data_IF_221971987604
#
_entry.id   IF_221971987604
#
_cell.length_a   1.000
_cell.length_b   1.000
_cell.length_c   1.000
_cell.angle_alpha   90.00
_cell.angle_beta   90.00
_cell.angle_gamma   90.00
#
_symmetry.space_group_name_H-M   'P 1'
#
loop_
_entity.id
_entity.type
_entity.pdbx_description
1 polymer ?
#
# COMPACT_ATOMS: atom_id res chain seq x y z
N UNK A 1 43.02 -5.62 -61.67
CA UNK A 1 41.91 -6.26 -60.65
C UNK A 1 42.29 -5.83 -59.27
N UNK A 2 41.15 -4.98 -59.24
CA UNK A 2 41.70 -4.54 -57.24
C UNK A 2 41.03 -4.93 -56.68
N UNK A 3 40.64 -6.19 -55.52
CA UNK A 3 39.76 -6.63 -54.80
C UNK A 3 39.02 -5.84 -53.66
N UNK A 4 38.11 -5.80 -53.85
CA UNK A 4 37.92 -5.10 -52.47
C UNK A 4 37.17 -6.02 -51.25
N UNK A 5 37.91 -6.01 -50.19
CA UNK A 5 37.52 -6.95 -48.89
C UNK A 5 36.22 -6.04 -48.04
N UNK A 6 35.04 -6.13 -48.17
CA UNK A 6 34.23 -5.71 -47.53
C UNK A 6 34.35 -6.10 -46.10
N UNK A 7 35.08 -5.33 -45.01
CA UNK A 7 35.25 -5.71 -43.48
C UNK A 7 33.26 -5.74 -43.15
N UNK A 8 32.64 -6.54 -42.81
CA UNK A 8 31.18 -6.15 -42.01
C UNK A 8 31.46 -6.51 -41.25
N UNK A 9 31.52 -5.72 -39.86
CA UNK A 9 31.49 -5.79 -38.77
C UNK A 9 30.65 -6.30 -37.94
N UNK A 10 30.25 -6.88 -37.33
CA UNK A 10 29.15 -7.20 -36.77
C UNK A 10 29.12 -7.05 -35.23
N UNK A 11 28.27 -5.49 -34.88
CA UNK A 11 27.70 -5.05 -33.67
C UNK A 11 27.58 -6.43 -32.83
N UNK A 12 27.75 -7.19 -32.26
CA UNK A 12 27.27 -8.09 -31.18
C UNK A 12 27.06 -7.18 -30.05
N UNK A 13 25.37 -6.69 -30.32
CA UNK A 13 24.52 -6.34 -29.19
C UNK A 13 24.48 -6.74 -27.77
N UNK A 14 25.04 -6.69 -26.70
CA UNK A 14 25.29 -7.32 -25.49
C UNK A 14 24.18 -6.91 -25.07
N UNK A 15 23.40 -7.75 -25.20
CA UNK A 15 21.69 -7.53 -24.13
C UNK A 15 22.29 -8.57 -22.84
N UNK A 16 22.46 -7.10 -21.76
CA UNK A 16 22.32 -7.48 -20.18
C UNK A 16 21.39 -7.63 -19.66
N UNK A 17 20.67 -8.63 -19.84
CA UNK A 17 19.68 -9.52 -18.65
C UNK A 17 19.89 -8.93 -17.46
N UNK A 18 19.32 -8.32 -17.20
CA UNK A 18 20.16 -8.14 -15.50
C UNK A 18 18.88 -9.28 -14.64
N UNK A 19 19.58 -9.91 -13.95
CA UNK A 19 19.48 -11.32 -13.26
C UNK A 19 18.02 -10.53 -12.20
N UNK A 20 16.97 -10.97 -12.26
CA UNK A 20 15.84 -10.52 -11.01
C UNK A 20 15.86 -11.59 -10.35
N UNK A 21 15.69 -10.84 -9.15
CA UNK A 21 15.12 -11.81 -7.66
C UNK A 21 14.05 -12.10 -7.65
N UNK A 22 13.82 -13.50 -7.43
CA UNK A 22 12.29 -14.40 -7.28
C UNK A 22 11.95 -14.43 -6.41
N UNK A 23 10.63 -14.16 -5.75
CA UNK A 23 9.88 -14.69 -4.48
C UNK A 23 8.70 -15.59 -4.83
N UNK A 24 8.21 -15.94 -3.75
CA UNK A 24 6.84 -16.37 -4.05
C UNK A 24 5.71 -15.81 -2.71
N UNK A 25 5.05 -15.52 -3.20
CA UNK A 25 3.80 -14.91 -1.19
C UNK A 25 2.84 -15.88 -1.65
N UNK A 26 2.80 -17.30 -0.61
CA UNK A 26 1.71 -17.68 -0.91
C UNK A 26 0.95 -17.63 0.07
N UNK A 27 1.63 -16.52 1.14
CA UNK A 27 0.63 -16.47 2.40
C UNK A 27 0.39 -15.22 3.20
N UNK A 28 0.05 -14.61 1.72
CA UNK A 28 -0.56 -13.13 2.27
C UNK A 28 -2.41 -12.99 1.49
N UNK A 29 -2.61 -14.19 1.13
CA UNK A 29 -4.40 -14.32 0.77
C UNK A 29 -4.69 -15.65 0.72
N UNK A 30 -5.78 -15.95 1.06
CA UNK A 30 -6.85 -17.02 1.04
C UNK A 30 -6.93 -17.71 -0.29
N UNK A 31 -7.27 -16.58 -1.33
CA UNK A 31 -7.48 -17.23 -2.53
C UNK A 31 -6.08 -17.20 -3.38
N UNK A 32 -5.82 -15.99 -3.53
CA UNK A 32 -4.49 -15.57 -4.45
C UNK A 32 -3.33 -15.88 -3.78
N UNK A 33 -2.15 -16.44 -4.29
CA UNK A 33 -0.69 -16.57 -4.41
C UNK A 33 0.00 -15.80 -5.23
N UNK A 34 1.14 -14.88 -5.56
CA UNK A 34 2.06 -14.14 -6.31
C UNK A 34 3.21 -14.53 -6.22
N UNK A 35 3.72 -14.21 -7.43
CA UNK A 35 5.45 -14.66 -8.10
C UNK A 35 6.22 -13.24 -7.95
N UNK A 36 7.00 -12.83 -7.61
CA UNK A 36 7.98 -11.16 -7.17
C UNK A 36 9.01 -11.26 -7.92
N UNK A 37 9.40 -10.41 -8.90
CA UNK A 37 9.97 -10.44 -9.58
C UNK A 37 10.77 -9.03 -9.12
N UNK A 38 11.81 -8.70 -8.64
CA UNK A 38 12.67 -7.34 -8.36
C UNK A 38 13.66 -7.62 -9.01
N UNK A 39 14.27 -6.17 -8.90
CA UNK A 39 15.80 -6.10 -10.22
C UNK A 39 16.55 -6.20 -9.09
N UNK A 40 16.92 -5.50 -7.73
CA UNK A 40 18.07 -5.63 -6.77
C UNK A 40 17.43 -6.21 -5.21
N UNK A 41 18.35 -6.80 -4.65
CA UNK A 41 18.48 -7.43 -3.43
C UNK A 41 19.77 -7.06 -2.94
N UNK A 42 19.65 -6.89 -1.75
CA UNK A 42 21.05 -6.43 -1.12
C UNK A 42 20.96 -6.61 0.51
N UNK A 43 21.46 -7.39 1.28
CA UNK A 43 21.38 -8.03 3.03
C UNK A 43 20.20 -8.46 3.13
N UNK A 44 19.35 -7.93 4.00
CA UNK A 44 17.88 -8.83 4.09
C UNK A 44 16.78 -7.63 3.25
N UNK A 45 17.19 -7.03 2.46
CA UNK A 45 16.02 -6.29 1.74
C UNK A 45 16.56 -6.05 0.47
N UNK A 46 14.81 -6.19 -0.61
CA UNK A 46 15.14 -6.16 -1.56
C UNK A 46 14.01 -4.87 -1.94
N UNK A 47 14.57 -4.21 -3.51
CA UNK A 47 14.14 -3.05 -4.09
C UNK A 47 14.12 -2.85 -5.80
N UNK A 48 13.53 -1.55 -5.99
CA UNK A 48 13.50 -1.53 -7.04
C UNK A 48 12.45 -1.34 -7.81
N UNK A 49 12.49 -1.51 -9.16
CA UNK A 49 11.42 -2.12 -10.43
C UNK A 49 10.81 -3.42 -9.92
N UNK A 50 9.74 -3.73 -10.10
CA UNK A 50 9.61 -4.88 -9.83
C UNK A 50 8.42 -5.40 -11.35
N UNK A 51 8.36 -6.52 -11.15
CA UNK A 51 6.74 -7.35 -11.73
C UNK A 51 6.41 -8.38 -10.34
N UNK A 52 4.89 -8.16 -10.49
CA UNK A 52 4.10 -9.22 -9.38
C UNK A 52 3.23 -10.13 -10.40
N UNK A 53 3.13 -11.28 -10.47
CA UNK A 53 2.20 -11.94 -11.34
C UNK A 53 1.07 -12.46 -10.34
N UNK A 54 0.04 -12.45 -9.86
CA UNK A 54 -0.31 -12.92 -9.66
C UNK A 54 -1.55 -14.44 -9.77
N UNK A 55 -1.77 -15.56 -9.28
CA UNK A 55 -2.30 -16.66 -9.75
C UNK A 55 -3.87 -17.02 -8.48
N UNK A 56 -4.85 -17.48 -9.27
CA UNK A 56 -5.66 -17.94 -8.57
C UNK A 56 -4.65 -19.56 -7.57
N UNK A 57 -5.00 -19.64 -6.36
CA UNK A 57 -4.74 -20.63 -5.68
C UNK A 57 -5.29 -21.97 -5.90
N UNK A 58 -6.74 -22.32 -6.39
CA UNK A 58 -7.09 -23.68 -6.49
C UNK A 58 -6.87 -23.91 -7.94
N UNK A 59 -6.88 -22.87 -9.04
CA UNK A 59 -6.68 -23.20 -10.60
C UNK A 59 -5.55 -23.25 -10.73
N UNK A 60 -4.43 -22.70 -10.14
CA UNK A 60 -3.26 -22.35 -10.50
C UNK A 60 -3.10 -21.45 -12.06
N UNK A 61 -3.92 -20.97 -12.43
CA UNK A 61 -4.11 -19.73 -13.78
C UNK A 61 -3.45 -18.64 -13.22
N UNK A 62 -2.74 -17.94 -14.12
CA UNK A 62 -2.71 -16.84 -13.58
C UNK A 62 -4.30 -15.88 -14.23
N UNK A 63 -3.99 -14.66 -13.36
CA UNK A 63 -5.35 -14.22 -12.72
C UNK A 63 -5.14 -12.63 -13.53
N UNK A 64 -3.55 -11.87 -12.89
CA UNK A 64 -3.00 -10.88 -13.63
C UNK A 64 -1.47 -10.65 -13.53
N UNK A 65 -1.28 -9.96 -14.30
CA UNK A 65 0.31 -9.15 -13.85
C UNK A 65 0.59 -7.89 -13.54
N UNK A 66 1.05 -6.89 -12.85
CA UNK A 66 1.23 -6.14 -12.11
C UNK A 66 2.70 -5.76 -12.26
N UNK A 67 3.08 -4.37 -12.70
CA UNK A 67 4.68 -3.39 -12.40
C UNK A 67 4.41 -2.66 -11.22
N UNK A 68 5.34 -2.03 -10.22
CA UNK A 68 5.99 -1.30 -9.44
C UNK A 68 7.19 -1.08 -9.74
N UNK A 69 7.31 0.88 -9.82
CA UNK A 69 8.37 1.40 -10.62
C UNK A 69 9.60 1.11 -9.38
N UNK A 70 8.85 0.95 -7.72
CA UNK A 70 9.80 0.69 -6.42
C UNK A 70 9.40 0.19 -5.71
N UNK A 71 9.52 -1.09 -5.84
CA UNK A 71 8.73 -2.28 -4.37
C UNK A 71 10.00 -2.48 -3.64
N UNK A 72 9.50 -2.17 -2.12
CA UNK A 72 10.51 -2.06 -1.35
C UNK A 72 10.05 -3.06 -0.57
N UNK A 73 10.80 -4.38 -0.32
CA UNK A 73 10.62 -5.29 1.59
C UNK A 73 11.61 -6.01 1.94
N UNK A 74 11.71 -6.51 3.15
CA UNK A 74 12.47 -6.95 4.11
C UNK A 74 12.58 -8.49 3.42
N UNK A 75 13.58 -8.86 4.31
CA UNK A 75 13.73 -10.77 3.81
C UNK A 75 13.53 -11.33 5.29
N UNK A 76 13.12 -12.70 5.12
CA UNK A 76 13.19 -13.20 6.45
C UNK A 76 14.81 -13.54 6.42
N UNK A 77 14.74 -14.68 8.12
CA UNK A 77 16.02 -15.14 8.27
C UNK A 77 16.12 -16.03 7.10
N UNK A 78 15.22 -16.61 6.31
CA UNK A 78 14.80 -17.80 5.50
C UNK A 78 15.29 -17.32 3.74
N UNK A 79 15.53 -16.27 3.95
CA UNK A 79 15.59 -15.24 2.73
C UNK A 79 14.14 -15.12 1.88
N UNK A 80 13.18 -15.12 2.39
CA UNK A 80 12.02 -14.85 1.41
C UNK A 80 11.38 -13.84 2.45
N UNK A 81 10.70 -13.28 1.03
CA UNK A 81 9.26 -12.16 1.33
C UNK A 81 9.01 -11.78 2.66
N UNK A 82 9.08 -11.07 3.40
CA UNK A 82 8.28 -10.70 4.64
C UNK A 82 6.99 -9.85 4.20
N UNK A 83 5.76 -11.05 4.29
CA UNK A 83 4.60 -10.84 3.92
C UNK A 83 3.56 -10.44 4.74
N UNK A 84 2.97 -10.12 5.09
CA UNK A 84 2.32 -9.69 6.11
C UNK A 84 1.03 -9.04 6.20
N UNK A 85 -0.03 -8.38 7.31
CA UNK A 85 -0.74 -7.34 7.14
C UNK A 85 0.18 -6.17 7.88
N UNK A 86 -0.04 -5.05 7.59
CA UNK A 86 0.51 -3.62 7.72
C UNK A 86 0.04 -3.64 9.24
N UNK A 87 0.64 -3.32 10.59
CA UNK A 87 0.22 -2.79 11.64
C UNK A 87 1.18 -1.29 11.29
N UNK A 88 0.85 -0.11 11.06
CA UNK A 88 1.71 1.22 11.38
C UNK A 88 3.20 0.95 12.30
N UNK A 89 3.86 1.01 11.28
CA UNK A 89 5.13 1.63 12.19
C UNK A 89 6.12 -0.52 12.15
N UNK A 90 5.61 -1.12 11.84
CA UNK A 90 6.24 -2.65 12.31
C UNK A 90 6.76 -3.62 10.67
N UNK A 91 6.00 -3.40 9.75
CA UNK A 91 5.88 -4.25 8.32
C UNK A 91 5.66 -3.36 7.47
N UNK A 92 6.33 -3.36 6.44
CA UNK A 92 5.95 -2.87 5.04
C UNK A 92 6.25 -4.34 4.27
N UNK A 93 5.39 -4.53 3.87
CA UNK A 93 4.60 -5.58 2.94
C UNK A 93 4.45 -5.20 1.75
N UNK A 94 5.15 -6.00 0.60
CA UNK A 94 5.33 -5.46 -0.60
C UNK A 94 3.81 -5.62 -1.56
N UNK A 95 3.32 -6.97 -0.77
CA UNK A 95 1.74 -6.96 -1.41
C UNK A 95 0.39 -7.18 -0.06
N UNK A 96 -0.61 -6.74 0.31
CA UNK A 96 -1.38 -6.49 1.09
C UNK A 96 -2.60 -7.03 0.42
N UNK A 97 -3.64 -7.97 0.67
CA UNK A 97 -4.75 -8.29 0.02
C UNK A 97 -5.71 -8.21 1.05
N UNK A 98 -6.84 -7.66 0.74
CA UNK A 98 -8.18 -7.60 1.63
C UNK A 98 -9.53 -6.91 0.64
N UNK A 99 -10.51 -6.83 1.15
CA UNK A 99 -11.47 -6.63 1.00
C UNK A 99 -11.78 -4.49 1.39
N UNK A 100 -10.93 -4.24 0.72
CA UNK A 100 -10.93 -2.71 0.94
C UNK A 100 -12.40 -1.73 0.67
N UNK A 101 -12.97 -2.24 -0.10
CA UNK A 101 -14.01 -1.64 -0.56
C UNK A 101 -15.42 -1.69 -0.05
N UNK A 102 -15.09 -3.37 1.23
CA UNK A 102 -16.74 -4.09 1.19
C UNK A 102 -17.58 -4.85 0.43
N UNK A 103 -17.42 -4.71 -0.22
CA UNK A 103 -18.01 -5.46 -1.74
C UNK A 103 -17.89 -7.03 -1.66
N UNK A 104 -16.86 -7.88 -0.55
CA UNK A 104 -16.70 -9.52 0.11
C UNK A 104 -15.68 -10.03 -1.53
N UNK A 105 -15.15 -9.45 -1.96
CA UNK A 105 -14.25 -9.75 -2.79
C UNK A 105 -12.99 -8.99 -2.28
N UNK A 106 -11.99 -9.77 -2.58
CA UNK A 106 -10.46 -10.18 -2.02
C UNK A 106 -9.70 -8.76 -2.95
N UNK A 107 -9.44 -6.86 -2.47
CA UNK A 107 -8.49 -6.87 -3.33
C UNK A 107 -7.30 -6.77 -3.27
N UNK A 108 -6.25 -6.54 -3.85
CA UNK A 108 -4.77 -6.17 -3.92
C UNK A 108 -4.45 -4.28 -3.60
N UNK A 109 -2.83 -4.61 -2.83
CA UNK A 109 -2.35 -3.17 -2.85
C UNK A 109 -0.95 -3.51 -2.99
N UNK A 110 -0.27 -2.88 -3.85
CA UNK A 110 1.25 -3.64 -4.65
C UNK A 110 1.72 -1.69 -4.09
N UNK A 111 2.52 -2.11 -3.11
CA UNK A 111 3.82 -1.18 -3.13
C UNK A 111 4.43 -0.76 -4.26
N UNK A 112 4.58 0.87 -4.04
CA UNK A 112 4.89 1.77 -5.38
C UNK A 112 5.72 2.77 -4.61
N UNK A 113 7.09 2.81 -4.15
CA UNK A 113 8.25 3.70 -3.39
C UNK A 113 7.15 4.16 -1.78
N UNK A 114 7.98 5.42 -1.72
CA UNK A 114 7.76 6.19 -0.36
C UNK A 114 7.39 7.44 -0.63
N UNK A 115 6.24 7.62 -1.39
CA UNK A 115 5.98 9.09 -1.88
C UNK A 115 4.22 9.61 -0.39
N UNK A 116 4.53 8.69 0.65
CA UNK A 116 3.77 8.99 1.45
C UNK A 116 4.38 10.27 2.22
N UNK A 117 3.27 10.86 3.30
CA UNK A 117 3.83 12.18 4.26
C UNK A 117 5.28 11.05 5.23
N UNK A 118 6.48 11.83 5.32
CA UNK A 118 7.30 11.69 6.48
C UNK A 118 7.95 10.44 5.34
N UNK A 119 8.33 10.55 3.91
CA UNK A 119 8.26 9.13 3.24
C UNK A 119 8.22 7.84 3.46
N UNK A 120 6.20 7.84 4.20
CA UNK A 120 6.04 6.69 4.12
C UNK A 120 5.94 6.16 2.58
N UNK A 121 5.69 4.54 3.18
CA UNK A 121 5.28 3.58 2.17
C UNK A 121 3.80 4.28 1.20
N UNK A 122 3.70 3.93 0.01
CA UNK A 122 3.18 4.65 -1.00
C UNK A 122 2.60 2.98 -1.70
N UNK A 123 0.95 3.09 -2.17
CA UNK A 123 0.87 1.56 -3.07
C UNK A 123 -0.23 1.92 -3.72
N UNK A 124 -0.41 1.52 -4.97
CA UNK A 124 -1.09 1.17 -5.75
C UNK A 124 -2.34 0.21 -5.39
N UNK A 125 -3.54 0.47 -5.65
CA UNK A 125 -4.36 0.42 -5.26
C UNK A 125 -5.37 -0.75 -6.06
N UNK A 126 -6.10 -1.66 -6.02
CA UNK A 126 -7.02 -2.64 -7.78
C UNK A 126 -7.62 -3.31 -6.31
N UNK A 127 -9.19 -3.14 -7.20
CA UNK A 127 -10.15 -3.80 -6.34
C UNK A 127 -10.17 -4.70 -7.69
N UNK A 128 -11.19 -5.57 -6.64
CA UNK A 128 -11.32 -7.02 -7.66
C UNK A 128 -12.48 -7.02 -7.82
N UNK A 129 -13.04 -7.51 -9.63
CA UNK A 129 -13.92 -7.42 -10.33
C UNK A 129 -14.28 -8.88 -10.80
N UNK A 130 -15.41 -8.79 -10.99
CA UNK A 130 -15.87 -10.30 -12.30
C UNK A 130 -14.69 -10.55 -12.63
N UNK A 131 -14.84 -11.85 -13.62
CA UNK A 131 -13.80 -12.89 -13.77
C UNK A 131 -12.59 -12.86 -13.57
N UNK A 132 -12.50 -12.59 -11.99
CA UNK A 132 -11.05 -13.02 -11.70
C UNK A 132 -9.92 -11.52 -12.09
N UNK A 133 -10.61 -10.18 -12.27
CA UNK A 133 -9.95 -9.73 -12.85
C UNK A 133 -10.10 -8.31 -11.54
N UNK A 134 -8.41 -7.75 -12.00
CA UNK A 134 -7.94 -6.35 -10.92
C UNK A 134 -7.61 -5.36 -11.40
N UNK A 135 -8.99 -4.08 -11.34
CA UNK A 135 -8.86 -2.79 -11.41
C UNK A 135 -7.90 -2.02 -10.76
N UNK A 136 -6.85 -0.91 -11.22
CA UNK A 136 -6.99 -0.09 -10.83
C UNK A 136 -7.84 1.07 -10.08
N UNK A 137 -7.77 1.47 -8.98
CA UNK A 137 -8.35 2.42 -8.15
C UNK A 137 -8.17 3.53 -7.64
N UNK A 138 -8.12 4.90 -8.94
CA UNK A 138 -7.51 5.77 -8.23
C UNK A 138 -7.47 7.08 -6.67
N UNK A 139 -9.06 6.56 -5.95
CA UNK A 139 -9.23 7.03 -5.01
C UNK A 139 -8.22 6.12 -4.29
N UNK A 140 -8.51 5.04 -4.31
CA UNK A 140 -7.51 4.54 -2.74
C UNK A 140 -6.58 4.19 -2.94
N UNK A 141 -5.55 4.82 -4.20
CA UNK A 141 -4.36 4.93 -4.56
C UNK A 141 -4.32 6.01 -4.04
N UNK A 142 -4.65 7.50 -3.76
CA UNK A 142 -4.36 8.49 -3.11
C UNK A 142 -4.25 8.71 -1.91
N UNK A 143 -5.31 7.64 -1.12
CA UNK A 143 -5.79 7.45 0.20
C UNK A 143 -4.29 6.83 0.78
N UNK A 144 -3.54 5.64 -0.09
CA UNK A 144 -2.93 4.50 0.51
C UNK A 144 -1.37 5.47 -0.13
N UNK A 145 -1.62 6.26 -1.03
CA UNK A 145 -0.06 7.27 -1.33
C UNK A 145 0.57 8.43 -0.98
N UNK A 146 -0.69 9.09 -0.23
CA UNK A 146 -0.30 10.47 0.26
C UNK A 146 -0.28 10.81 1.33
N UNK A 147 -1.17 9.60 2.49
CA UNK A 147 -0.65 9.72 4.11
C UNK A 147 0.49 9.24 4.61
N UNK A 148 0.27 8.44 6.05
CA UNK A 148 1.37 7.96 6.91
C UNK A 148 1.37 6.45 6.01
N UNK A 149 1.56 5.93 5.20
CA UNK A 149 1.11 4.54 4.24
C UNK A 149 0.12 3.97 4.16
N UNK A 150 -0.54 2.42 4.31
CA UNK A 150 -1.37 2.08 4.21
C UNK A 150 -2.30 2.59 4.72
N UNK A 151 -4.04 2.53 4.26
CA UNK A 151 -4.69 2.90 5.00
C UNK A 151 -5.41 1.67 6.12
N UNK A 152 -5.90 1.55 6.75
CA UNK A 152 -6.47 0.67 7.70
C UNK A 152 -7.81 0.16 7.14
N UNK A 153 -8.42 -1.13 7.68
CA UNK A 153 -9.74 -1.62 6.80
C UNK A 153 -10.12 -1.91 8.49
N UNK A 154 -11.23 -1.66 8.68
CA UNK A 154 -12.12 -1.81 10.13
C UNK A 154 -13.38 -2.73 9.32
N UNK A 155 -13.46 -4.10 9.02
CA UNK A 155 -14.77 -4.84 8.54
C UNK A 155 -15.93 -4.59 9.10
N UNK A 156 -15.70 -4.39 10.62
CA UNK A 156 -17.19 -3.85 11.49
C UNK A 156 -17.73 -3.20 11.28
N UNK A 157 -17.42 -2.29 11.38
CA UNK A 157 -17.86 -0.57 10.65
C UNK A 157 -17.83 -0.19 9.18
N UNK A 158 -17.42 -1.42 8.70
CA UNK A 158 -17.22 -1.28 6.75
C UNK A 158 -16.43 0.11 6.78
N UNK A 159 -15.66 0.75 7.59
CA UNK A 159 -14.71 1.83 7.05
C UNK A 159 -13.08 1.39 6.83
N UNK A 160 -12.78 2.44 5.94
CA UNK A 160 -11.24 2.58 5.82
C UNK A 160 -10.50 3.99 6.67
N UNK A 161 -9.58 4.05 7.36
CA UNK A 161 -8.95 5.33 7.84
C UNK A 161 -7.43 5.23 7.65
N UNK A 162 -6.85 6.72 7.30
CA UNK A 162 -6.15 7.36 7.02
C UNK A 162 -5.17 7.93 8.02
N UNK A 163 -4.28 8.15 8.09
CA UNK A 163 -3.03 9.05 9.24
C UNK A 163 -2.84 9.69 8.51
N UNK A 164 -2.83 10.99 9.45
CA UNK A 164 -1.91 12.36 9.12
C UNK A 164 -1.39 12.75 9.96
N UNK A 165 0.00 12.93 9.85
CA UNK A 165 0.65 13.85 11.13
C UNK A 165 1.31 15.36 10.54
N UNK A 166 1.37 16.15 11.33
CA UNK A 166 2.40 17.45 11.29
C UNK A 166 2.91 17.46 12.43
N UNK A 167 4.43 17.36 12.05
CA UNK A 167 5.70 17.45 13.07
C UNK A 167 5.47 16.45 14.60
N UNK A 168 5.49 17.09 15.56
CA UNK A 168 5.39 16.57 16.93
C UNK A 168 4.04 15.95 17.43
N UNK A 169 3.76 17.41 17.09
CA UNK A 169 2.36 17.44 17.66
C UNK A 169 1.26 17.38 17.61
N UNK A 170 0.75 17.13 16.26
CA UNK A 170 -0.75 16.77 15.16
C UNK A 170 -0.84 15.59 14.54
N UNK A 171 -1.82 15.19 15.79
CA UNK A 171 -2.20 13.69 14.69
C UNK A 171 -3.85 13.71 14.19
N UNK A 172 -3.45 13.40 13.20
CA UNK A 172 -5.53 13.09 12.73
C UNK A 172 -5.35 11.97 11.34
N UNK A 173 -6.69 11.38 12.32
CA UNK A 173 -7.15 10.27 12.06
C UNK A 173 -8.44 10.42 10.94
N UNK A 174 -8.54 10.30 9.77
CA UNK A 174 -9.90 10.08 8.96
C UNK A 174 -10.24 8.86 8.44
N UNK A 175 -12.12 8.45 8.84
CA UNK A 175 -12.49 7.48 9.05
C UNK A 175 -13.30 7.56 7.08
N UNK A 176 -13.20 6.88 6.15
CA UNK A 176 -14.00 6.92 5.04
C UNK A 176 -15.03 5.74 5.12
N UNK A 177 -16.26 6.25 4.85
CA UNK A 177 -17.20 5.22 3.91
C UNK A 177 -17.08 5.15 2.71
N UNK A 178 -18.02 4.15 2.29
CA UNK A 178 -18.40 3.99 0.49
C UNK A 178 -19.97 4.36 0.41
N UNK A 179 -20.13 5.04 -1.09
CA UNK A 179 -21.54 5.66 -1.53
C UNK A 179 -21.80 4.23 -1.98
N UNK A 180 -23.26 3.86 -2.65
CA UNK A 180 -23.60 3.34 -3.35
C UNK A 180 -22.65 2.71 -4.95
N UNK A 181 -22.22 3.79 -5.61
CA UNK A 181 -20.73 3.51 -6.33
C UNK A 181 -19.26 2.82 -6.05
N UNK A 182 -19.32 2.78 -4.83
CA UNK A 182 -18.33 1.89 -4.03
C UNK A 182 -16.98 4.00 -4.55
N UNK A 183 -17.14 4.94 -3.97
CA UNK A 183 -16.77 5.96 -4.26
C UNK A 183 -16.36 5.94 -2.52
N UNK A 184 -15.01 6.58 -2.24
CA UNK A 184 -14.39 6.26 -0.74
C UNK A 184 -15.36 8.23 -0.29
N UNK A 185 -15.95 8.57 0.48
CA UNK A 185 -16.22 9.98 1.28
C UNK A 185 -16.23 9.90 2.28
N UNK A 186 -15.36 11.29 3.12
CA UNK A 186 -14.73 11.35 4.49
C UNK A 186 -16.04 11.57 5.43
N UNK A 187 -16.27 9.84 6.55
CA UNK A 187 -17.77 10.11 7.04
C UNK A 187 -17.02 11.00 9.09
N UNK A 188 -15.89 10.72 9.08
CA UNK A 188 -15.78 11.60 10.68
C UNK A 188 -14.09 11.59 10.34
N UNK A 189 -13.35 12.22 11.23
CA UNK A 189 -11.96 12.63 11.64
C UNK A 189 -11.85 12.76 13.43
N UNK A 190 -10.78 12.51 14.14
CA UNK A 190 -10.26 12.75 14.90
C UNK A 190 -9.17 13.51 14.41
N UNK A 191 -8.75 14.82 15.33
CA UNK A 191 -7.66 15.52 15.27
C UNK A 191 -7.21 15.56 16.98
N UNK A 192 -6.30 15.34 17.46
CA UNK A 192 -5.04 15.47 18.38
C UNK A 192 -4.39 16.33 18.53
N UNK A 193 -4.35 17.59 19.03
CA UNK A 193 -3.14 18.41 19.04
C UNK A 193 -2.63 19.13 20.55
N UNK A 194 -1.25 18.66 20.57
CA UNK A 194 -0.86 18.46 21.55
C UNK A 194 0.57 19.68 21.42
N UNK A 195 -0.13 20.51 21.03
CA UNK A 195 1.41 21.88 20.73
C UNK A 195 0.99 22.75 21.86
N UNK A 196 0.15 22.55 22.51
CA UNK A 196 0.30 23.32 24.01
C UNK A 196 0.38 22.51 24.98
N UNK A 197 1.67 23.55 25.82
CA UNK A 197 1.84 22.57 26.93
C UNK A 197 0.91 22.19 27.98
N UNK A 198 0.84 20.89 28.08
CA UNK A 198 0.50 19.58 29.09
C UNK A 198 -1.17 19.69 29.01
N UNK A 199 -1.21 20.03 27.45
CA UNK A 199 -2.72 20.11 26.95
C UNK A 199 -2.72 19.27 25.77
N UNK A 200 -3.78 18.27 25.87
CA UNK A 200 -3.97 17.25 24.26
C UNK A 200 -5.47 18.19 24.19
N UNK A 201 -5.83 18.78 23.43
CA UNK A 201 -7.12 19.27 22.33
C UNK A 201 -7.39 18.10 21.46
N UNK A 202 -8.87 17.04 21.66
CA UNK A 202 -9.33 15.92 20.93
C UNK A 202 -10.10 17.08 19.77
N UNK A 203 -10.55 17.20 18.72
CA UNK A 203 -11.02 17.67 17.92
C UNK A 203 -11.64 16.79 17.35
N UNK A 204 -13.13 16.21 17.16
CA UNK A 204 -14.44 14.77 16.68
C UNK A 204 -15.02 15.75 16.01
N UNK A 205 -14.97 15.37 13.91
CA UNK A 205 -16.15 15.94 13.83
C UNK A 205 -16.77 14.54 13.19
N UNK A 206 -17.70 14.80 12.91
CA UNK A 206 -18.64 13.70 11.93
C UNK A 206 -19.96 14.43 11.41
N UNK A 207 -19.68 13.38 10.31
CA UNK A 207 -21.13 13.85 8.87
C UNK A 207 -22.32 13.34 9.62
N UNK A 208 -23.09 13.94 10.23
CA UNK A 208 -24.68 13.57 10.24
C UNK A 208 -25.84 14.52 9.50
N UNK A 209 -26.75 13.95 8.85
CA UNK A 209 -27.46 14.72 7.92
C UNK A 209 -26.80 15.38 7.30
N UNK A 210 -25.66 15.14 6.60
CA UNK A 210 -25.11 16.16 5.55
C UNK A 210 -24.65 17.14 6.11
N UNK A 211 -24.32 17.31 7.52
CA UNK A 211 -23.70 18.81 8.33
C UNK A 211 -22.75 18.01 8.71
N UNK A 212 -21.51 18.61 9.09
CA UNK A 212 -20.46 18.56 9.92
C UNK A 212 -20.58 18.66 11.70
N UNK A 213 -20.91 17.88 12.33
CA UNK A 213 -21.00 18.12 13.92
C UNK A 213 -19.69 18.36 13.89
N UNK A 214 -18.84 19.16 15.01
CA UNK A 214 -18.05 19.05 15.75
C UNK A 214 -17.67 19.39 16.83
N UNK A 215 -17.10 18.30 18.02
CA UNK A 215 -16.97 18.24 19.46
C UNK A 215 -15.38 18.53 19.55
N UNK A 216 -15.40 19.45 20.57
CA UNK A 216 -14.02 19.65 21.10
C UNK A 216 -13.69 19.36 22.60
N UNK A 217 -12.76 18.98 23.11
CA UNK A 217 -12.30 18.27 24.41
C UNK A 217 -11.17 18.59 24.61
N UNK A 218 -10.85 18.88 26.11
CA UNK A 218 -9.42 19.01 26.67
C UNK A 218 -9.32 18.24 27.79
N UNK A 219 -7.75 17.64 27.28
CA UNK A 219 -7.26 16.53 28.22
C UNK A 219 -5.89 17.24 28.88
N UNK A 220 -5.87 16.78 30.23
CA UNK A 220 -4.02 16.91 30.33
C UNK A 220 -3.27 16.10 29.90
N UNK A 221 -2.14 16.35 29.21
CA UNK A 221 -1.18 15.36 28.52
C UNK A 221 -0.90 13.84 29.12
N UNK A 222 -0.88 14.34 30.30
CA UNK A 222 -0.86 12.98 31.41
C UNK A 222 -1.62 11.78 31.77
N UNK A 223 -3.09 12.63 31.73
CA UNK A 223 -4.46 11.50 32.01
C UNK A 223 -4.75 11.10 30.38
N UNK A 224 -4.23 11.72 29.61
CA UNK A 224 -4.93 11.74 28.09
C UNK A 224 -4.04 10.13 27.62
N UNK A 225 -2.34 10.35 28.17
CA UNK A 225 -1.69 8.98 27.17
C UNK A 225 -1.40 8.49 28.64
N UNK A 226 -1.77 8.00 29.41
CA UNK A 226 -1.66 7.44 30.44
C UNK A 226 -3.08 5.99 30.72
N UNK A 227 -3.85 6.23 29.60
CA UNK A 227 -4.97 5.46 29.91
C UNK A 227 -4.61 3.89 29.50
#
# INVERSE_FOLDING_TARGET
MKSLIIFCSILLIANTSKAQFKFLANNSSDQYKAKIFVDKCEGNACSGKATVIVYDKVTDREVDTFHSEDLDFGLTETQNAKLGWLELGKYQTPLIFGDFNFDGLEDLAIRNGNKGAYSSPSYDVYLAAAENKFLPNSELTKLASENLGMFDVDKKTKQIAIHQKDGCCFDKTINYKFDAKNIPYEDSSVIEDSSIADIVTVITQKIVDGKIKRTVQKFKMKDYYNQ
#
